data_IF_035540386728
#
_entry.id   IF_035540386728
#
_cell.length_a   1.000
_cell.length_b   1.000
_cell.length_c   1.000
_cell.angle_alpha   90.00
_cell.angle_beta   90.00
_cell.angle_gamma   90.00
#
_symmetry.space_group_name_H-M   'P 1'
#
loop_
_entity.id
_entity.type
_entity.pdbx_description
1 polymer ?
#
# COMPACT_ATOMS: atom_id res chain seq x y z
N UNK A 1 23.32 -26.68 10.13
CA UNK A 1 23.18 -26.52 11.63
C UNK A 1 21.28 -26.80 12.25
N UNK A 2 20.72 -27.38 12.85
CA UNK A 2 19.45 -27.68 12.34
C UNK A 2 18.92 -27.81 14.38
N UNK A 3 17.58 -27.07 14.26
CA UNK A 3 16.79 -26.69 15.46
C UNK A 3 16.21 -24.97 15.09
N UNK A 4 14.65 -25.45 14.29
CA UNK A 4 13.58 -24.54 15.06
C UNK A 4 12.62 -25.13 14.78
N UNK A 5 12.50 -26.50 15.45
CA UNK A 5 11.33 -27.08 15.50
C UNK A 5 10.49 -27.34 16.86
N UNK A 6 10.79 -26.41 17.99
CA UNK A 6 10.04 -26.53 19.02
C UNK A 6 9.34 -25.07 19.93
N UNK A 7 9.05 -24.38 19.14
CA UNK A 7 7.89 -23.37 19.81
C UNK A 7 6.59 -23.20 19.16
N UNK A 8 5.72 -24.76 19.38
CA UNK A 8 4.26 -24.32 19.14
C UNK A 8 3.90 -25.54 19.95
N UNK A 9 3.98 -25.44 21.53
CA UNK A 9 2.92 -25.90 22.51
C UNK A 9 3.15 -25.12 23.78
N UNK A 10 2.50 -24.01 23.73
CA UNK A 10 1.70 -23.57 24.80
C UNK A 10 0.98 -22.71 25.09
N UNK A 11 -0.35 -23.02 25.45
CA UNK A 11 -1.55 -22.12 25.56
C UNK A 11 -2.88 -22.50 25.62
N UNK A 12 -2.98 -23.50 26.77
CA UNK A 12 -4.66 -23.49 26.47
C UNK A 12 -5.28 -24.87 28.29
N UNK A 13 -4.89 -23.57 28.94
CA UNK A 13 -5.26 -23.49 30.16
C UNK A 13 -5.26 -22.15 31.07
N UNK A 14 -6.67 -22.43 31.24
CA UNK A 14 -7.32 -21.11 32.28
C UNK A 14 -8.19 -20.01 32.56
N UNK A 15 -9.16 -21.21 33.19
CA UNK A 15 -10.22 -20.75 34.04
C UNK A 15 -11.10 -21.81 34.38
N UNK A 16 -10.98 -22.14 35.60
CA UNK A 16 -10.82 -21.53 37.26
C UNK A 16 -12.08 -21.73 37.46
N UNK A 17 -11.76 -22.35 38.87
CA UNK A 17 -12.30 -23.57 39.51
C UNK A 17 -13.53 -23.02 40.85
N UNK A 18 -14.67 -23.61 40.80
CA UNK A 18 -15.05 -23.23 42.20
C UNK A 18 -16.07 -24.58 42.70
N UNK A 19 -15.60 -24.99 43.95
CA UNK A 19 -17.06 -26.42 44.40
C UNK A 19 -18.15 -25.84 44.99
N UNK A 20 -19.18 -26.60 44.97
CA UNK A 20 -20.08 -26.51 46.16
C UNK A 20 -21.32 -26.86 46.04
N UNK A 21 -21.48 -28.25 46.27
CA UNK A 21 -22.16 -29.37 46.37
C UNK A 21 -24.03 -29.22 46.71
N UNK A 22 -24.80 -29.25 46.18
CA UNK A 22 -26.25 -29.39 46.68
C UNK A 22 -27.26 -29.13 45.20
N UNK A 23 -28.35 -30.75 45.36
CA UNK A 23 -29.18 -30.82 44.75
C UNK A 23 -29.50 -30.21 43.18
N UNK A 24 -30.11 -31.52 42.54
CA UNK A 24 -31.53 -31.55 41.68
C UNK A 24 -31.52 -30.47 40.43
N UNK A 25 -31.68 -31.21 39.05
CA UNK A 25 -32.94 -31.15 38.70
C UNK A 25 -32.46 -31.48 36.83
N UNK A 26 -33.13 -32.87 36.79
CA UNK A 26 -33.07 -33.28 35.44
C UNK A 26 -32.87 -32.36 34.28
N UNK A 27 -32.29 -32.72 33.86
CA UNK A 27 -32.52 -32.80 32.19
C UNK A 27 -32.18 -33.82 31.14
N UNK A 28 -33.31 -34.66 30.97
CA UNK A 28 -33.27 -35.29 29.58
C UNK A 28 -32.32 -35.12 28.53
N UNK A 29 -31.85 -35.96 27.74
CA UNK A 29 -32.48 -35.56 26.18
C UNK A 29 -30.88 -35.38 25.61
N UNK A 30 -30.37 -36.40 24.93
CA UNK A 30 -29.38 -36.50 23.80
C UNK A 30 -29.07 -35.25 22.60
N UNK A 31 -28.20 -34.27 22.27
CA UNK A 31 -28.13 -34.80 20.53
C UNK A 31 -26.68 -34.26 20.82
N UNK A 32 -26.11 -35.79 20.06
CA UNK A 32 -24.56 -35.29 19.97
C UNK A 32 -24.51 -34.82 18.79
N UNK A 33 -24.50 -33.57 18.94
CA UNK A 33 -24.07 -32.48 17.50
C UNK A 33 -22.91 -32.84 17.27
N UNK A 34 -22.33 -33.57 16.47
CA UNK A 34 -20.96 -33.64 15.77
C UNK A 34 -20.86 -32.68 14.55
N UNK A 35 -20.76 -31.50 15.38
CA UNK A 35 -20.24 -30.68 14.92
C UNK A 35 -18.81 -30.83 13.88
N UNK A 36 -18.92 -31.51 12.51
CA UNK A 36 -17.86 -31.53 12.27
C UNK A 36 -17.42 -30.33 11.31
N UNK A 37 -16.35 -29.02 11.54
CA UNK A 37 -15.74 -28.51 10.98
C UNK A 37 -14.90 -28.51 10.00
N UNK A 38 -15.10 -29.25 8.73
CA UNK A 38 -14.56 -29.46 7.89
C UNK A 38 -13.78 -27.69 7.60
N UNK A 39 -12.83 -27.83 8.28
CA UNK A 39 -11.76 -26.44 7.86
C UNK A 39 -10.86 -27.08 6.40
N UNK A 40 -11.60 -27.11 5.49
CA UNK A 40 -10.94 -26.58 4.54
C UNK A 40 -9.35 -25.85 4.33
N UNK A 41 -8.30 -26.18 5.11
CA UNK A 41 -7.05 -26.03 4.51
C UNK A 41 -6.75 -25.80 3.54
N UNK A 42 -6.64 -24.81 2.43
CA UNK A 42 -6.07 -24.70 1.28
C UNK A 42 -4.73 -25.18 1.50
N UNK A 43 -4.32 -26.16 1.33
CA UNK A 43 -3.50 -27.37 1.51
C UNK A 43 -2.89 -26.99 -0.24
N UNK A 44 -1.56 -26.32 -0.50
CA UNK A 44 -0.80 -26.26 -1.63
C UNK A 44 -1.00 -25.05 -2.38
N UNK A 45 -1.02 -24.39 -2.01
CA UNK A 45 -0.58 -22.34 -2.19
C UNK A 45 0.52 -21.64 -1.50
N UNK A 46 1.95 -21.83 -1.71
CA UNK A 46 2.37 -21.04 -0.90
C UNK A 46 2.89 -20.06 -1.82
N UNK A 47 2.55 -18.59 -1.15
CA UNK A 47 3.18 -17.52 -2.20
C UNK A 47 4.52 -17.64 -1.76
N UNK A 48 4.80 -17.41 -3.27
CA UNK A 48 6.31 -17.14 -3.70
C UNK A 48 6.73 -15.41 -4.23
N UNK A 49 7.76 -15.10 -3.86
CA UNK A 49 8.50 -13.71 -4.37
C UNK A 49 9.08 -13.73 -5.66
N UNK A 50 8.55 -12.72 -5.96
CA UNK A 50 9.30 -12.75 -7.00
C UNK A 50 11.01 -12.77 -7.53
N UNK A 51 11.52 -12.90 -6.83
CA UNK A 51 12.84 -13.60 -7.07
C UNK A 51 12.59 -14.99 -6.31
N UNK A 52 12.35 -15.63 -5.65
CA UNK A 52 12.47 -16.99 -4.84
C UNK A 52 12.93 -18.08 -5.77
N UNK A 53 12.79 -18.03 -7.38
CA UNK A 53 13.04 -19.02 -8.27
C UNK A 53 14.08 -18.28 -9.23
N UNK A 54 14.81 -17.22 -8.92
CA UNK A 54 15.61 -16.46 -10.40
C UNK A 54 16.74 -16.93 -9.72
N UNK A 55 17.93 -16.96 -10.83
CA UNK A 55 19.17 -17.43 -11.02
C UNK A 55 19.56 -15.53 -10.39
N UNK A 56 21.10 -15.65 -10.08
CA UNK A 56 21.62 -14.18 -9.74
C UNK A 56 21.93 -13.19 -11.01
N UNK A 57 22.15 -13.72 -12.08
CA UNK A 57 22.15 -13.65 -13.53
C UNK A 57 21.01 -12.95 -14.11
N UNK A 58 19.74 -14.07 -14.00
CA UNK A 58 18.69 -13.29 -14.60
C UNK A 58 17.94 -12.67 -13.39
N UNK A 59 18.12 -12.45 -12.29
CA UNK A 59 17.71 -11.31 -11.75
C UNK A 59 18.47 -9.56 -11.92
N UNK A 60 19.76 -9.98 -12.18
CA UNK A 60 20.66 -9.14 -12.55
C UNK A 60 19.59 -7.91 -14.12
N UNK A 61 19.47 -9.26 -14.75
CA UNK A 61 18.73 -8.99 -15.58
C UNK A 61 17.11 -8.33 -15.96
N UNK A 62 16.36 -8.96 -15.41
CA UNK A 62 15.13 -8.53 -15.25
C UNK A 62 15.06 -7.01 -14.44
N UNK A 63 15.73 -6.88 -13.21
CA UNK A 63 15.90 -5.39 -13.02
C UNK A 63 16.45 -4.02 -14.01
N UNK A 64 17.23 -5.09 -14.81
CA UNK A 64 17.81 -4.18 -15.70
C UNK A 64 16.51 -3.50 -16.94
N UNK A 65 16.12 -4.66 -17.38
CA UNK A 65 14.98 -4.56 -18.13
C UNK A 65 13.76 -3.66 -17.59
N UNK A 66 13.51 -4.37 -16.99
CA UNK A 66 12.25 -3.38 -16.27
C UNK A 66 12.38 -1.95 -15.91
N UNK A 67 13.87 -1.65 -15.46
CA UNK A 67 14.63 0.07 -15.17
C UNK A 67 14.25 0.38 -16.66
N UNK A 68 14.78 -0.18 -17.74
CA UNK A 68 15.06 0.83 -19.29
C UNK A 68 13.27 1.03 -19.64
N UNK A 69 12.70 0.01 -19.64
CA UNK A 69 11.40 -0.05 -19.85
C UNK A 69 10.73 1.18 -19.61
N UNK A 70 10.90 1.49 -17.60
CA UNK A 70 10.43 2.40 -17.00
C UNK A 70 10.85 3.95 -17.40
N UNK A 71 12.20 3.99 -17.53
CA UNK A 71 12.72 5.05 -18.62
C UNK A 71 12.46 5.22 -20.28
N UNK A 72 11.70 4.72 -20.49
CA UNK A 72 11.16 4.70 -21.70
C UNK A 72 9.90 5.23 -21.96
N UNK A 73 8.51 4.45 -21.16
CA UNK A 73 7.69 5.35 -20.61
C UNK A 73 7.67 6.40 -20.02
N UNK A 74 8.36 6.56 -19.14
CA UNK A 74 8.58 8.02 -18.71
C UNK A 74 8.78 9.43 -19.82
N UNK A 75 9.85 8.50 -20.68
CA UNK A 75 10.06 9.56 -21.62
C UNK A 75 9.00 9.81 -22.92
N UNK A 76 8.04 8.47 -22.86
CA UNK A 76 7.02 8.95 -23.96
C UNK A 76 5.89 9.46 -23.18
N UNK A 77 5.97 9.85 -22.58
CA UNK A 77 4.80 10.41 -21.54
C UNK A 77 5.20 12.28 -20.91
N UNK A 78 6.75 12.55 -21.58
CA UNK A 78 7.10 13.58 -21.10
C UNK A 78 6.25 14.71 -21.94
N UNK A 79 5.68 14.35 -23.14
CA UNK A 79 5.50 15.27 -24.23
C UNK A 79 3.70 15.40 -24.14
N UNK A 80 2.89 15.79 -23.21
CA UNK A 80 1.28 15.32 -23.00
C UNK A 80 0.59 16.59 -23.94
N UNK A 81 1.41 17.48 -24.97
CA UNK A 81 0.72 18.30 -25.57
C UNK A 81 0.63 17.92 -26.99
N UNK A 82 1.22 16.93 -27.26
CA UNK A 82 1.47 16.13 -28.15
C UNK A 82 0.36 14.76 -28.65
N UNK A 83 0.38 14.38 -27.92
CA UNK A 83 -1.10 13.79 -27.30
C UNK A 83 -1.99 14.23 -27.16
N UNK A 84 -3.02 14.33 -28.50
CA UNK A 84 -4.25 14.59 -27.80
C UNK A 84 -4.89 15.04 -27.02
N UNK A 85 -4.59 16.76 -26.84
CA UNK A 85 -5.01 17.35 -25.16
C UNK A 85 -6.44 17.55 -24.87
N UNK A 86 -7.14 17.12 -23.86
CA UNK A 86 -8.31 17.90 -23.82
C UNK A 86 -8.49 18.95 -23.34
N UNK A 87 -9.66 19.64 -24.43
CA UNK A 87 -9.86 21.27 -24.07
C UNK A 87 -9.36 21.74 -23.12
N UNK A 88 -8.93 22.87 -23.18
CA UNK A 88 -7.96 23.43 -21.91
C UNK A 88 -9.27 25.10 -21.93
N UNK A 89 -9.82 25.12 -20.57
CA UNK A 89 -10.88 26.21 -20.55
C UNK A 89 -10.02 27.52 -19.74
N UNK A 90 -11.19 28.25 -19.92
CA UNK A 90 -10.44 29.43 -19.04
C UNK A 90 -10.61 29.84 -17.88
N UNK A 91 -10.11 29.94 -17.34
CA UNK A 91 -10.35 30.62 -15.41
C UNK A 91 -11.41 30.73 -15.50
N UNK A 92 -12.16 30.58 -13.80
CA UNK A 92 -12.96 31.21 -13.90
C UNK A 92 -13.45 31.12 -12.31
N UNK A 93 -14.17 32.36 -11.60
CA UNK A 93 -14.09 32.40 -10.47
C UNK A 93 -14.50 31.05 -9.37
N UNK A 94 -13.64 30.53 -8.70
CA UNK A 94 -14.26 29.33 -7.83
C UNK A 94 -13.56 28.15 -8.84
N UNK A 95 -12.97 27.94 -9.63
CA UNK A 95 -12.09 26.71 -10.22
C UNK A 95 -11.38 26.55 -9.67
N UNK A 96 -11.34 25.13 -8.78
CA UNK A 96 -10.28 24.77 -7.70
C UNK A 96 -8.98 23.67 -8.92
N UNK A 97 -7.47 24.21 -8.86
CA UNK A 97 -6.73 23.24 -9.66
C UNK A 97 -6.00 22.10 -9.20
N UNK A 98 -5.54 21.42 -9.71
CA UNK A 98 -5.21 20.19 -9.24
C UNK A 98 -3.78 20.48 -8.22
N UNK A 99 -3.55 19.43 -7.46
CA UNK A 99 -2.36 19.57 -6.14
C UNK A 99 -1.40 19.09 -6.94
N UNK A 100 -0.09 18.66 -6.38
CA UNK A 100 1.10 17.92 -6.54
C UNK A 100 1.53 17.32 -5.42
N UNK A 101 2.20 15.98 -5.33
CA UNK A 101 2.62 15.05 -4.78
C UNK A 101 4.21 15.41 -4.85
N UNK A 102 5.02 15.74 -3.58
CA UNK A 102 5.91 15.75 -3.43
C UNK A 102 6.79 15.37 -2.44
N UNK A 103 8.42 14.64 -2.17
CA UNK A 103 8.83 14.70 -1.49
C UNK A 103 9.55 15.50 -0.59
N UNK A 104 9.53 15.63 0.80
CA UNK A 104 10.16 16.33 1.45
C UNK A 104 11.68 15.92 1.90
N UNK A 105 12.72 16.84 1.02
CA UNK A 105 14.22 16.64 1.27
C UNK A 105 14.92 17.15 2.81
N UNK A 106 14.01 18.36 2.96
CA UNK A 106 14.98 18.56 4.31
C UNK A 106 14.07 20.40 4.63
N UNK A 107 14.99 21.21 5.44
CA UNK A 107 14.89 22.23 5.41
C UNK A 107 16.37 22.82 5.46
N UNK A 108 15.90 24.34 4.97
CA UNK A 108 16.96 25.31 5.05
C UNK A 108 16.87 26.71 5.13
N UNK A 109 17.61 27.64 5.84
CA UNK A 109 17.23 29.26 5.69
C UNK A 109 17.28 29.57 4.37
N UNK A 110 16.28 30.59 4.31
CA UNK A 110 16.41 31.49 2.98
C UNK A 110 16.49 32.98 3.15
N UNK A 111 17.66 33.87 2.76
CA UNK A 111 17.37 35.51 3.15
C UNK A 111 17.23 36.11 2.20
N UNK A 112 15.99 37.47 2.34
CA UNK A 112 15.00 38.11 1.86
C UNK A 112 16.01 39.32 1.63
N UNK A 113 15.37 39.85 0.67
CA UNK A 113 16.35 41.44 0.49
C UNK A 113 16.37 42.54 1.56
N UNK A 114 15.44 42.34 2.69
CA UNK A 114 15.46 43.12 3.26
C UNK A 114 16.21 42.64 4.81
N UNK A 115 16.93 41.36 4.28
CA UNK A 115 17.77 40.87 5.38
C UNK A 115 17.24 40.05 5.98
N UNK A 116 15.89 39.64 6.67
CA UNK A 116 15.23 38.25 7.47
C UNK A 116 15.55 37.48 6.96
N UNK A 117 15.91 36.57 7.86
CA UNK A 117 16.04 34.98 7.33
C UNK A 117 14.97 33.98 7.78
N UNK A 118 14.17 33.55 6.78
CA UNK A 118 13.54 32.44 6.87
C UNK A 118 13.73 31.15 6.39
N UNK A 119 12.81 30.04 7.12
CA UNK A 119 13.40 28.92 7.41
C UNK A 119 12.09 28.21 5.91
N UNK A 120 12.92 27.65 5.27
CA UNK A 120 11.93 27.15 4.02
C UNK A 120 12.23 25.07 4.35
N UNK A 121 11.25 24.92 3.64
CA UNK A 121 11.26 23.26 3.71
C UNK A 121 11.40 23.24 2.18
N UNK A 122 12.27 21.96 1.59
CA UNK A 122 12.30 21.57 0.00
C UNK A 122 11.61 20.85 0.07
N UNK A 123 10.81 20.80 -0.95
CA UNK A 123 9.61 19.72 -1.64
C UNK A 123 10.17 19.38 -2.99
N UNK A 124 10.85 18.32 -3.26
CA UNK A 124 11.06 17.67 -4.42
C UNK A 124 9.32 17.29 -5.41
N UNK A 125 9.49 17.39 -6.19
CA UNK A 125 8.11 16.42 -7.30
C UNK A 125 8.84 15.68 -7.96
N UNK A 126 8.79 14.44 -7.63
CA UNK A 126 9.10 13.29 -8.78
C UNK A 126 8.15 12.52 -9.15
N UNK A 127 8.18 12.18 -10.70
CA UNK A 127 7.04 11.42 -11.27
C UNK A 127 5.51 11.53 -10.96
N UNK A 128 5.30 12.77 -10.89
CA UNK A 128 3.82 13.69 -10.60
C UNK A 128 3.22 13.08 -11.55
N UNK A 129 1.58 12.70 -11.94
CA UNK A 129 1.54 12.05 -13.16
C UNK A 129 -0.18 11.75 -12.71
N UNK A 130 -1.35 12.19 -13.07
CA UNK A 130 -2.88 11.90 -13.24
C UNK A 130 -2.87 10.55 -13.33
N UNK A 131 -3.20 9.71 -13.08
CA UNK A 131 -3.39 8.35 -12.97
C UNK A 131 -5.03 8.45 -13.20
N UNK A 132 -6.18 9.38 -13.12
CA UNK A 132 -7.57 8.36 -13.28
C UNK A 132 -8.43 9.54 -13.24
N UNK A 133 -8.99 10.29 -14.04
CA UNK A 133 -10.30 11.28 -13.63
C UNK A 133 -11.47 10.09 -13.28
N UNK A 134 -12.11 10.56 -12.54
CA UNK A 134 -13.52 10.41 -12.05
C UNK A 134 -14.45 12.01 -11.82
N UNK A 135 -15.77 12.10 -13.04
CA UNK A 135 -16.37 12.77 -12.98
C UNK A 135 -16.94 12.98 -12.15
N UNK A 136 -18.04 14.03 -11.73
CA UNK A 136 -18.47 14.72 -10.66
C UNK A 136 -19.81 13.71 -9.67
N UNK A 137 -20.84 12.79 -11.09
CA UNK A 137 -21.57 11.93 -10.65
C UNK A 137 -21.24 10.68 -10.22
N UNK A 138 -19.63 10.54 -10.23
CA UNK A 138 -19.14 9.39 -9.75
C UNK A 138 -18.49 9.77 -8.36
N UNK A 139 -18.20 10.94 -8.27
CA UNK A 139 -17.36 11.00 -7.03
C UNK A 139 -18.20 11.04 -5.63
N UNK A 140 -18.42 12.63 -5.44
CA UNK A 140 -19.19 13.05 -4.24
C UNK A 140 -20.75 14.03 -4.94
N UNK A 141 -21.36 13.59 -5.62
CA UNK A 141 -21.86 14.95 -6.68
C UNK A 141 -21.66 16.34 -6.80
N UNK A 142 -20.58 16.71 -5.96
CA UNK A 142 -20.53 17.90 -5.97
C UNK A 142 -19.21 18.48 -6.66
N UNK A 143 -18.27 17.79 -6.15
CA UNK A 143 -16.96 18.32 -7.47
C UNK A 143 -16.47 16.48 -7.98
N UNK A 144 -15.75 17.17 -9.15
CA UNK A 144 -14.66 16.28 -9.65
C UNK A 144 -13.45 15.85 -9.46
N UNK A 145 -13.17 14.26 -8.89
CA UNK A 145 -11.88 14.17 -8.88
C UNK A 145 -11.03 13.63 -9.74
N UNK A 146 -9.61 13.90 -9.19
CA UNK A 146 -8.45 13.52 -10.15
C UNK A 146 -6.97 13.12 -9.32
N UNK A 147 -6.84 11.60 -9.65
CA UNK A 147 -6.41 10.47 -8.87
C UNK A 147 -4.60 10.94 -9.43
N UNK A 148 -3.56 11.55 -8.31
CA UNK A 148 -2.65 12.12 -8.98
C UNK A 148 -1.68 10.44 -8.19
N UNK A 149 -0.29 10.38 -8.83
CA UNK A 149 0.28 9.53 -8.35
C UNK A 149 2.04 10.27 -8.28
N UNK A 150 2.80 9.96 -7.59
CA UNK A 150 3.82 10.47 -7.02
C UNK A 150 4.68 9.28 -6.81
N UNK A 151 6.02 9.61 -7.38
CA UNK A 151 7.44 8.58 -6.77
C UNK A 151 6.81 6.97 -7.12
N UNK A 152 7.83 6.75 -8.10
CA UNK A 152 7.85 5.40 -9.00
C UNK A 152 7.99 4.80 -7.78
N UNK A 153 7.43 3.44 -7.59
CA UNK A 153 7.87 2.35 -6.88
C UNK A 153 8.31 1.37 -7.60
N UNK A 154 9.51 0.86 -7.39
CA UNK A 154 9.98 -0.70 -7.60
C UNK A 154 9.60 -1.86 -6.18
N UNK A 155 9.05 -2.85 -7.48
CA UNK A 155 7.98 -4.02 -6.87
C UNK A 155 9.25 -4.52 -5.77
N UNK A 156 10.42 -4.79 -6.27
CA UNK A 156 11.74 -5.40 -5.55
C UNK A 156 12.42 -4.47 -4.59
N UNK A 157 12.50 -3.32 -4.57
CA UNK A 157 12.10 -2.40 -3.23
C UNK A 157 11.75 -2.45 -1.66
N UNK A 158 9.94 -2.80 -1.78
CA UNK A 158 8.60 -3.22 -0.85
C UNK A 158 9.76 -4.67 -0.34
N UNK A 159 10.41 -4.32 0.84
CA UNK A 159 10.78 -5.16 1.73
C UNK A 159 10.40 -4.72 2.91
N UNK A 160 9.45 -5.29 3.07
CA UNK A 160 7.94 -5.53 4.46
C UNK A 160 8.43 -4.70 5.06
N UNK A 161 8.32 -3.63 5.32
CA UNK A 161 8.27 -2.92 6.45
C UNK A 161 7.22 -2.75 7.08
N UNK A 162 6.71 -4.28 8.19
CA UNK A 162 6.19 -4.32 9.56
C UNK A 162 6.98 -3.34 10.22
N UNK A 163 6.23 -2.06 10.59
CA UNK A 163 6.18 -1.27 11.45
C UNK A 163 5.39 -2.66 12.90
N UNK A 164 6.18 -2.81 13.61
CA UNK A 164 5.56 -3.25 15.19
C UNK A 164 5.84 -1.98 15.63
#
# INVERSE_FOLDING_TARGET
MPGWRLLAQAGAQVLGCASGGGLSANLSLGCRTNIWLFVRGLHGKSSTWWYEHLSEENASFIKQLVSDEDKAQLASKMSPLKDEPWPIHPWEPGSSRVGLIAVKLGMMPLWTKDGQKHAVTLLQVQDCHVLKYTPKENHNGKTAALTVGGKTVRFYEIILVVLV
#
